data_IF_469502049158
#
_entry.id   IF_469502049158
#
_cell.length_a   1.000
_cell.length_b   1.000
_cell.length_c   1.000
_cell.angle_alpha   90.00
_cell.angle_beta   90.00
_cell.angle_gamma   90.00
#
_symmetry.space_group_name_H-M   'P 1'
#
loop_
_entity.id
_entity.type
_entity.pdbx_description
1 polymer ?
#
# COMPACT_ATOMS: atom_id res chain seq x y z
N UNK A 1 -4.00 6.50 10.82
CA UNK A 1 -3.24 5.98 9.14
C UNK A 1 -4.51 4.67 8.18
N UNK A 2 -3.95 4.66 7.06
CA UNK A 2 -4.20 3.21 6.62
C UNK A 2 -3.41 1.67 6.23
N UNK A 3 -4.25 1.10 6.02
CA UNK A 3 -3.61 -0.29 5.78
C UNK A 3 -4.00 -0.68 4.21
N UNK A 4 -3.82 -0.60 3.40
CA UNK A 4 -3.98 -1.15 2.39
C UNK A 4 -3.76 -2.78 2.44
N UNK A 5 -4.38 -3.80 1.78
CA UNK A 5 -4.42 -5.23 1.44
C UNK A 5 -4.59 -5.30 0.21
N UNK A 6 -3.56 -5.68 -0.83
CA UNK A 6 -4.12 -6.81 -2.11
C UNK A 6 -3.98 -8.03 -2.24
N UNK A 7 -4.57 -8.20 -3.10
CA UNK A 7 -4.50 -10.15 -3.52
C UNK A 7 -4.44 -9.81 -5.47
N UNK A 8 -4.14 -10.16 -5.66
CA UNK A 8 -3.17 -10.50 -7.28
C UNK A 8 -4.66 -11.42 -7.38
N UNK A 9 -5.36 -11.46 -8.62
CA UNK A 9 -6.77 -11.29 -9.81
C UNK A 9 -5.53 -12.04 -10.95
N UNK A 10 -4.81 -11.38 -11.16
CA UNK A 10 -4.45 -12.03 -13.02
C UNK A 10 -3.07 -12.72 -11.89
N UNK A 11 -2.60 -13.31 -13.61
CA UNK A 11 -1.46 -14.44 -13.11
C UNK A 11 -0.41 -13.30 -12.51
N UNK A 12 0.78 -14.23 -12.16
CA UNK A 12 2.07 -13.80 -11.83
C UNK A 12 2.85 -13.23 -12.97
N UNK A 13 3.00 -13.37 -14.50
CA UNK A 13 3.49 -13.01 -15.58
C UNK A 13 3.17 -11.60 -15.57
N UNK A 14 1.39 -11.30 -15.11
CA UNK A 14 0.66 -9.74 -15.32
C UNK A 14 1.59 -9.24 -14.37
N UNK A 15 1.40 -9.84 -12.77
CA UNK A 15 1.95 -8.61 -11.80
C UNK A 15 3.83 -8.65 -12.24
N UNK A 16 4.97 -9.14 -13.02
CA UNK A 16 5.84 -8.75 -13.21
C UNK A 16 6.21 -8.39 -14.27
N UNK A 17 5.06 -8.19 -15.39
CA UNK A 17 5.40 -6.80 -16.43
C UNK A 17 5.45 -5.48 -16.04
N UNK A 18 4.55 -5.40 -14.86
CA UNK A 18 4.05 -4.30 -14.42
C UNK A 18 5.03 -3.59 -12.94
N UNK A 19 5.77 -4.76 -12.78
CA UNK A 19 6.39 -4.86 -11.46
C UNK A 19 7.46 -3.32 -11.05
N UNK A 20 8.03 -3.31 -12.02
CA UNK A 20 9.20 -1.78 -12.17
C UNK A 20 8.76 -0.37 -12.13
N UNK A 21 7.24 -0.80 -13.10
CA UNK A 21 6.22 0.90 -12.99
C UNK A 21 5.65 0.88 -11.44
N UNK A 22 4.90 -0.32 -10.59
CA UNK A 22 4.75 -0.07 -9.25
C UNK A 22 6.05 0.16 -8.40
N UNK A 23 6.79 -0.31 -8.28
CA UNK A 23 8.68 0.28 -7.49
C UNK A 23 8.60 1.35 -7.57
N UNK A 24 8.36 2.59 -8.78
CA UNK A 24 8.87 3.53 -9.22
C UNK A 24 7.16 4.25 -8.37
N UNK A 25 6.25 3.42 -8.70
CA UNK A 25 4.75 4.83 -8.02
C UNK A 25 5.58 4.69 -6.06
N UNK A 26 5.78 3.30 -5.43
CA UNK A 26 5.96 3.08 -4.46
C UNK A 26 7.03 3.87 -4.13
N UNK A 27 7.95 4.34 -4.48
CA UNK A 27 9.03 5.09 -4.37
C UNK A 27 8.82 6.55 -4.19
N UNK A 28 8.28 7.18 -5.33
CA UNK A 28 7.06 8.40 -5.42
C UNK A 28 6.60 8.87 -4.37
N UNK A 29 5.61 7.89 -3.35
CA UNK A 29 5.47 8.18 -2.30
C UNK A 29 5.80 7.94 -1.08
N UNK A 30 6.77 7.14 -0.99
CA UNK A 30 7.95 7.25 0.07
C UNK A 30 8.51 8.61 0.00
N UNK A 31 9.35 9.25 -1.08
CA UNK A 31 9.41 10.56 -0.66
C UNK A 31 8.32 11.61 -0.65
N UNK A 32 7.26 11.56 -1.15
CA UNK A 32 5.80 12.18 -0.41
C UNK A 32 5.53 12.10 1.43
N UNK A 33 6.10 11.25 1.59
CA UNK A 33 6.02 10.82 3.06
C UNK A 33 4.50 9.92 3.54
N UNK A 34 3.98 9.78 2.20
CA UNK A 34 2.42 8.77 2.34
C UNK A 34 2.35 7.82 2.52
N UNK A 35 3.77 6.87 2.67
CA UNK A 35 3.70 5.41 2.79
C UNK A 35 5.01 5.18 3.82
N UNK A 36 4.49 4.26 4.73
CA UNK A 36 5.20 3.73 5.67
C UNK A 36 6.18 2.54 5.74
N UNK A 37 5.21 1.43 5.02
CA UNK A 37 6.16 0.48 4.45
C UNK A 37 5.01 -0.48 3.94
N UNK A 38 5.52 -1.31 3.03
CA UNK A 38 5.18 -1.75 1.70
C UNK A 38 5.65 -3.24 1.32
N UNK A 39 4.87 -4.50 1.29
CA UNK A 39 5.65 -5.48 0.93
C UNK A 39 4.50 -6.60 0.49
N UNK A 40 5.70 -7.44 -0.38
CA UNK A 40 4.56 -8.78 -0.31
C UNK A 40 3.97 -9.81 0.49
N UNK A 41 3.15 -9.92 0.63
CA UNK A 41 2.79 -11.51 1.18
C UNK A 41 3.20 -12.83 1.12
N UNK A 42 3.66 -13.24 2.18
CA UNK A 42 4.06 -14.96 2.07
C UNK A 42 3.00 -16.37 2.82
N UNK A 43 2.01 -16.49 1.53
CA UNK A 43 2.88 -16.58 0.13
C UNK A 43 2.49 -15.61 -0.77
N UNK A 44 3.32 -15.15 -1.64
CA UNK A 44 3.39 -13.78 -3.36
C UNK A 44 1.84 -14.20 -3.75
N UNK A 45 0.62 -14.24 -2.57
CA UNK A 45 -0.21 -13.85 -3.43
C UNK A 45 -0.87 -12.44 -3.27
N UNK A 46 -0.11 -11.41 -3.39
CA UNK A 46 -0.49 -10.14 -2.98
C UNK A 46 0.55 -9.14 -2.63
N UNK A 47 -0.02 -8.22 -1.50
CA UNK A 47 0.62 -7.32 -1.08
C UNK A 47 -0.15 -6.21 0.18
N UNK A 48 0.89 -5.63 0.96
CA UNK A 48 0.57 -4.84 2.18
C UNK A 48 1.03 -3.64 2.13
N UNK A 49 0.26 -2.56 2.08
CA UNK A 49 0.96 -1.45 2.03
C UNK A 49 0.55 -0.88 3.46
N UNK A 50 1.68 0.17 4.36
CA UNK A 50 0.71 1.37 5.30
C UNK A 50 0.88 2.50 4.72
N UNK A 51 0.10 2.66 4.68
CA UNK A 51 -0.18 4.72 4.18
C UNK A 51 -0.31 5.56 5.67
N UNK A 52 0.32 6.86 5.83
CA UNK A 52 -0.05 8.08 6.72
C UNK A 52 -0.92 8.71 6.45
N UNK A 53 -1.40 8.93 4.90
CA UNK A 53 -2.30 9.62 4.49
C UNK A 53 -3.68 9.82 5.82
N UNK A 54 -4.31 10.91 6.04
CA UNK A 54 -5.43 11.29 6.55
C UNK A 54 -6.78 10.68 6.30
N UNK A 55 -7.32 10.42 4.95
CA UNK A 55 -8.53 10.21 4.50
C UNK A 55 -8.25 8.96 3.81
N UNK A 56 -9.81 8.10 3.51
CA UNK A 56 -9.89 7.47 2.86
C UNK A 56 -10.07 7.42 1.28
N UNK A 57 -9.90 9.17 0.62
CA UNK A 57 -9.94 9.58 -0.27
C UNK A 57 -8.75 9.90 -0.87
N UNK A 58 -7.89 10.08 0.13
CA UNK A 58 -6.53 10.39 -0.13
C UNK A 58 -5.68 8.72 -0.71
N UNK A 59 -6.11 7.73 0.33
CA UNK A 59 -5.37 6.34 -0.44
C UNK A 59 -6.08 6.29 -1.87
N UNK A 60 -7.12 6.44 -2.25
CA UNK A 60 -7.90 6.12 -3.60
C UNK A 60 -7.30 7.38 -4.39
N UNK A 61 -7.21 7.89 -4.04
CA UNK A 61 -6.75 8.82 -5.21
C UNK A 61 -5.19 8.73 -5.48
N UNK A 62 -4.62 8.51 -4.38
CA UNK A 62 -3.11 7.30 -4.77
C UNK A 62 -2.50 6.93 -5.77
N UNK A 63 -4.15 5.56 -5.20
CA UNK A 63 -3.57 4.18 -6.08
C UNK A 63 -3.87 4.57 -7.75
N UNK A 64 -4.70 5.72 -7.82
CA UNK A 64 -4.91 6.12 -9.22
C UNK A 64 -3.71 6.40 -10.44
N UNK A 65 -2.71 6.50 -9.59
CA UNK A 65 -1.11 6.57 -9.89
C UNK A 65 -0.40 5.29 -10.05
N UNK A 66 -1.16 4.15 -9.39
CA UNK A 66 -0.48 2.63 -9.36
C UNK A 66 -1.10 2.30 -10.37
N UNK A 67 0.26 1.71 -11.32
CA UNK A 67 0.52 0.41 -12.82
C UNK A 67 -0.85 -0.78 -12.44
N UNK A 68 -0.64 -0.86 -11.01
CA UNK A 68 -1.40 -2.33 -11.01
C UNK A 68 -2.85 -1.88 -10.32
N UNK A 69 -3.51 -0.71 -9.91
CA UNK A 69 -4.73 -0.35 -10.05
C UNK A 69 -5.18 -0.08 -11.26
N UNK A 70 -4.32 0.48 -12.32
CA UNK A 70 -4.64 1.17 -13.91
C UNK A 70 -5.22 -0.33 -14.56
N UNK A 71 -4.25 -1.22 -14.66
CA UNK A 71 -4.44 -2.56 -15.46
C UNK A 71 -5.37 -3.39 -14.33
N UNK A 72 -6.00 -3.20 -13.37
CA UNK A 72 -6.83 -3.67 -12.71
C UNK A 72 -6.16 -5.31 -12.09
N UNK A 73 -4.82 -5.53 -11.54
CA UNK A 73 -3.94 -6.63 -11.63
C UNK A 73 -4.53 -6.95 -10.24
N UNK A 74 -5.28 -6.39 -9.04
CA UNK A 74 -5.32 -6.90 -8.05
C UNK A 74 -6.75 -6.34 -7.48
N UNK A 75 -7.56 -7.39 -6.38
CA UNK A 75 -7.97 -6.78 -5.86
C UNK A 75 -7.67 -6.11 -4.47
N UNK A 76 -8.23 -4.89 -3.11
CA UNK A 76 -8.15 -4.16 -2.59
C UNK A 76 -9.00 -4.36 -1.18
N UNK A 77 -8.65 -3.77 0.29
CA UNK A 77 -9.11 -3.76 1.01
C UNK A 77 -8.11 -2.52 1.48
N UNK A 78 -8.63 -1.29 1.88
CA UNK A 78 -8.71 -0.24 2.63
C UNK A 78 -9.14 -0.34 3.92
N UNK A 79 -8.35 -0.80 5.30
CA UNK A 79 -8.79 -0.67 6.38
C UNK A 79 -7.64 1.31 7.14
N UNK A 80 -8.64 1.62 7.85
CA UNK A 80 -8.74 2.39 8.24
C UNK A 80 -8.43 2.36 9.52
N UNK A 81 -6.82 2.24 10.66
CA UNK A 81 -6.08 1.93 11.78
C UNK A 81 -6.06 3.02 12.33
N UNK A 82 -6.39 3.06 13.45
CA UNK A 82 -5.55 3.69 14.64
C UNK A 82 -4.77 3.44 15.98
N UNK A 83 -3.20 3.13 15.95
CA UNK A 83 -2.39 2.62 16.55
C UNK A 83 -2.69 3.29 17.89
N UNK A 84 -3.40 2.69 19.11
CA UNK A 84 -3.39 2.81 20.46
C UNK A 84 -2.45 2.63 20.96
N UNK A 85 -1.61 1.54 20.76
CA UNK A 85 -0.14 0.80 21.31
C UNK A 85 0.65 0.19 20.51
N UNK A 86 2.11 1.06 20.90
CA UNK A 86 3.08 0.54 20.07
C UNK A 86 4.27 -0.09 20.80
N UNK A 87 5.39 0.10 20.11
CA UNK A 87 6.49 0.06 20.76
C UNK A 87 7.38 1.01 20.94
N UNK A 88 8.40 1.49 21.89
CA UNK A 88 9.06 2.34 22.00
C UNK A 88 9.54 2.89 20.51
N UNK A 89 9.81 2.40 19.92
CA UNK A 89 10.39 2.52 18.62
C UNK A 89 9.34 3.01 17.33
N UNK A 90 8.11 3.01 17.88
CA UNK A 90 7.21 3.11 16.75
C UNK A 90 6.23 4.07 17.51
N UNK A 91 6.11 4.81 18.34
CA UNK A 91 5.93 5.71 19.25
C UNK A 91 5.42 6.85 18.10
N UNK A 92 6.10 7.07 17.36
CA UNK A 92 5.63 8.46 15.99
C UNK A 92 4.50 7.88 15.28
N UNK A 93 3.76 6.41 15.55
CA UNK A 93 2.61 6.06 14.59
C UNK A 93 1.75 5.81 15.91
N UNK A 94 1.56 6.25 17.21
CA UNK A 94 0.11 6.61 18.19
C UNK A 94 -0.35 7.63 17.32
N UNK A 95 -1.61 7.19 17.50
CA UNK A 95 -2.65 8.25 16.97
C UNK A 95 -3.54 8.74 18.36
N UNK A 96 -3.55 7.41 19.22
CA UNK A 96 -4.83 7.70 20.73
C UNK A 96 -3.36 7.68 21.91
#
# INVERSE_FOLDING_TARGET
>A
MFIISVTYKKPIEIVEKYLAEHIEFLKKNYELQRLLASGRKVPRTGGVIISNVKTKEEVLDMLKDDPFYINEIYDYEIIEFTPSMTSKELEFLKEI
#
